data_IF_461422592036
#
_entry.id   IF_461422592036
#
_cell.length_a   1.000
_cell.length_b   1.000
_cell.length_c   1.000
_cell.angle_alpha   90.00
_cell.angle_beta   90.00
_cell.angle_gamma   90.00
#
_symmetry.space_group_name_H-M   'P 1'
#
loop_
_entity.id
_entity.type
_entity.pdbx_description
1 polymer ?
#
# COMPACT_ATOMS: atom_id res chain seq x y z
N UNK A 1 -36.64 -33.48 40.69
CA UNK A 1 -37.05 -33.83 39.44
C UNK A 1 -37.80 -34.07 38.76
N UNK A 2 -39.48 -34.83 39.78
CA UNK A 2 -40.20 -35.17 39.21
C UNK A 2 -41.15 -33.64 38.92
N UNK A 3 -41.42 -32.49 39.54
CA UNK A 3 -41.69 -31.65 39.23
C UNK A 3 -41.81 -30.94 37.87
N UNK A 4 -40.27 -30.88 37.52
CA UNK A 4 -39.89 -30.94 36.09
C UNK A 4 -40.62 -31.60 35.29
N UNK A 5 -40.78 -32.97 35.31
CA UNK A 5 -41.36 -33.82 34.46
C UNK A 5 -42.68 -33.41 34.10
N UNK A 6 -43.38 -33.15 36.05
CA UNK A 6 -44.97 -33.06 35.22
C UNK A 6 -45.16 -31.75 34.60
N UNK A 7 -44.33 -30.51 34.78
CA UNK A 7 -44.71 -29.00 34.20
C UNK A 7 -44.23 -29.61 32.43
N UNK A 8 -43.34 -30.59 32.20
CA UNK A 8 -42.96 -30.93 30.92
C UNK A 8 -43.87 -31.61 29.89
N UNK A 9 -44.63 -32.45 31.22
CA UNK A 9 -45.88 -33.55 30.36
C UNK A 9 -47.17 -32.45 29.54
N UNK A 10 -47.11 -31.33 30.90
CA UNK A 10 -48.15 -30.13 30.68
C UNK A 10 -47.62 -29.41 29.54
N UNK A 11 -47.30 -29.30 28.83
CA UNK A 11 -46.26 -28.44 27.90
C UNK A 11 -46.38 -27.01 28.56
N UNK A 12 -46.52 -27.11 29.41
CA UNK A 12 -46.02 -25.49 30.54
C UNK A 12 -44.26 -25.62 30.95
N UNK A 13 -43.48 -25.25 30.22
CA UNK A 13 -42.31 -24.90 29.91
C UNK A 13 -41.86 -23.12 30.76
N UNK A 14 -42.40 -22.85 31.69
CA UNK A 14 -41.68 -21.59 32.08
C UNK A 14 -40.27 -21.52 32.60
N UNK A 15 -39.64 -21.39 30.95
CA UNK A 15 -37.89 -21.79 30.68
C UNK A 15 -37.58 -19.84 31.15
N UNK A 16 -37.37 -19.81 32.72
CA UNK A 16 -36.78 -18.51 32.42
C UNK A 16 -35.22 -18.14 31.88
N UNK A 17 -35.36 -17.29 30.78
CA UNK A 17 -34.01 -17.08 30.00
C UNK A 17 -33.18 -16.25 30.67
N UNK A 18 -32.24 -16.07 31.27
CA UNK A 18 -31.08 -14.84 31.73
C UNK A 18 -31.32 -13.88 30.62
N UNK A 19 -31.58 -12.48 31.35
CA UNK A 19 -30.84 -11.51 30.46
C UNK A 19 -29.72 -11.25 30.34
N UNK A 20 -28.48 -10.79 29.55
CA UNK A 20 -27.98 -10.22 29.16
C UNK A 20 -27.40 -8.48 28.80
N UNK A 21 -26.56 -7.74 29.59
CA UNK A 21 -26.21 -6.60 28.86
C UNK A 21 -24.44 -6.75 28.51
N UNK A 22 -24.42 -6.11 27.70
CA UNK A 22 -23.35 -6.18 26.99
C UNK A 22 -22.92 -4.89 27.35
N UNK A 23 -21.65 -4.39 27.48
CA UNK A 23 -21.06 -3.26 27.96
C UNK A 23 -20.38 -2.24 26.88
N UNK A 24 -19.94 -2.68 25.47
CA UNK A 24 -20.03 -1.85 24.33
C UNK A 24 -20.79 -2.60 23.24
N UNK A 25 -21.06 -1.38 22.14
CA UNK A 25 -21.25 -2.21 21.49
C UNK A 25 -20.25 -2.05 20.08
N UNK A 26 -19.89 -1.23 20.03
CA UNK A 26 -18.31 -0.85 19.24
C UNK A 26 -17.08 -0.38 19.74
N UNK A 27 -16.01 -1.09 19.07
CA UNK A 27 -14.52 -0.49 19.17
C UNK A 27 -14.43 0.23 17.95
N UNK A 28 -13.81 1.53 18.35
CA UNK A 28 -13.11 2.19 17.13
C UNK A 28 -11.71 1.91 17.72
N UNK A 29 -10.57 1.57 16.84
CA UNK A 29 -9.04 1.42 17.30
C UNK A 29 -8.35 2.31 16.05
N UNK A 30 -7.28 3.11 16.47
CA UNK A 30 -6.41 4.47 15.68
C UNK A 30 -5.27 3.21 15.91
N UNK A 31 -4.40 2.26 15.26
CA UNK A 31 -3.36 1.95 15.60
C UNK A 31 -2.17 2.86 14.13
N UNK A 32 -0.57 2.62 15.30
CA UNK A 32 0.24 3.12 14.10
C UNK A 32 0.63 0.93 13.56
N UNK A 33 1.21 1.20 12.50
CA UNK A 33 1.60 -0.10 11.52
C UNK A 33 2.74 -1.14 12.83
N UNK A 34 2.24 -2.52 12.74
CA UNK A 34 3.17 -3.38 13.99
C UNK A 34 2.32 -2.89 14.84
N UNK A 35 1.36 -1.78 15.73
CA UNK A 35 1.02 -1.74 17.13
C UNK A 35 0.55 -2.89 17.03
N UNK A 36 0.23 -3.37 18.43
CA UNK A 36 -0.69 -4.42 18.84
C UNK A 36 -1.37 -3.12 20.27
N UNK A 37 -3.02 -3.39 20.17
CA UNK A 37 -3.48 -3.00 21.20
C UNK A 37 -4.51 -3.76 21.89
N UNK A 38 -4.81 -3.87 23.24
CA UNK A 38 -5.59 -4.97 23.81
C UNK A 38 -6.58 -3.64 24.43
N UNK A 39 -7.78 -4.73 24.39
CA UNK A 39 -9.14 -4.40 25.24
C UNK A 39 -10.19 -5.55 25.53
N UNK A 40 -11.23 -4.96 26.34
CA UNK A 40 -12.09 -5.82 26.37
C UNK A 40 -13.67 -5.54 27.17
N UNK A 41 -14.24 -6.15 26.90
CA UNK A 41 -15.80 -5.76 27.21
C UNK A 41 -16.35 -6.60 28.05
N UNK A 42 -17.65 -6.27 29.04
CA UNK A 42 -18.38 -7.17 29.85
C UNK A 42 -19.20 -7.69 29.34
N UNK A 43 -19.93 -8.71 29.63
CA UNK A 43 -20.88 -9.35 29.48
C UNK A 43 -21.66 -9.77 30.96
N UNK A 44 -22.94 -8.92 31.42
CA UNK A 44 -23.70 -9.01 32.65
C UNK A 44 -25.19 -9.77 33.27
N UNK A 45 -24.97 -10.64 33.89
CA UNK A 45 -26.46 -11.18 34.07
C UNK A 45 -27.10 -9.51 34.51
N UNK A 46 -28.35 -9.42 33.89
CA UNK A 46 -29.42 -8.22 34.55
C UNK A 46 -30.25 -9.43 35.16
N UNK A 47 -30.72 -10.51 35.34
CA UNK A 47 -31.50 -11.91 35.84
C UNK A 47 -30.98 -12.42 37.20
N UNK A 48 -29.73 -11.78 37.35
CA UNK A 48 -29.00 -12.74 38.42
C UNK A 48 -28.54 -14.09 38.48
N UNK A 49 -28.87 -14.59 36.84
CA UNK A 49 -28.47 -16.28 36.55
C UNK A 49 -27.67 -16.18 36.10
N UNK A 50 -26.55 -17.17 35.92
CA UNK A 50 -25.31 -17.65 35.12
C UNK A 50 -25.84 -17.82 33.31
N UNK A 51 -24.92 -16.52 32.79
CA UNK A 51 -24.59 -16.29 31.81
C UNK A 51 -23.58 -17.47 30.82
N UNK A 52 -23.71 -18.44 30.09
CA UNK A 52 -22.76 -19.06 29.73
C UNK A 52 -22.63 -19.20 28.10
N UNK A 53 -21.81 -18.93 27.82
CA UNK A 53 -21.64 -19.07 25.98
C UNK A 53 -20.17 -19.35 25.69
N UNK A 54 -20.16 -18.46 24.01
CA UNK A 54 -18.77 -18.90 23.25
C UNK A 54 -19.37 -17.16 22.69
N UNK A 55 -17.33 -16.93 22.19
CA UNK A 55 -17.28 -15.71 21.29
C UNK A 55 -16.47 -16.05 20.44
N UNK A 56 -16.50 -15.44 19.43
CA UNK A 56 -15.60 -15.42 18.17
C UNK A 56 -15.59 -14.01 17.56
N UNK A 57 -14.74 -13.87 16.76
CA UNK A 57 -14.48 -12.77 15.97
C UNK A 57 -14.36 -13.36 14.48
N UNK A 58 -14.96 -12.31 14.00
CA UNK A 58 -15.34 -12.13 12.46
C UNK A 58 -13.79 -12.26 11.75
N UNK A 59 -12.84 -11.50 12.13
CA UNK A 59 -11.67 -11.29 11.70
C UNK A 59 -10.27 -11.71 12.31
N UNK A 60 -9.57 -11.89 11.63
CA UNK A 60 -7.97 -12.55 12.60
C UNK A 60 -7.39 -11.35 12.94
N UNK A 61 -7.33 -10.09 12.75
CA UNK A 61 -6.86 -8.94 13.11
C UNK A 61 -6.91 -8.70 14.69
N UNK A 62 -8.41 -8.91 14.78
CA UNK A 62 -8.76 -9.20 16.15
C UNK A 62 -8.91 -10.66 16.60
N UNK A 63 -8.37 -10.72 18.02
CA UNK A 63 -7.84 -12.38 18.73
C UNK A 63 -8.45 -12.45 19.89
N UNK A 64 -9.27 -13.15 20.29
CA UNK A 64 -10.08 -13.08 21.64
C UNK A 64 -8.71 -14.02 22.06
N UNK A 65 -8.46 -13.45 23.91
CA UNK A 65 -7.90 -14.25 24.75
C UNK A 65 -8.55 -15.21 25.51
N UNK A 66 -9.42 -15.06 25.50
CA UNK A 66 -10.64 -15.85 26.27
C UNK A 66 -11.90 -16.20 25.36
N UNK A 67 -12.33 -17.17 24.69
CA UNK A 67 -13.61 -17.53 23.40
C UNK A 67 -15.03 -18.26 24.22
N UNK A 68 -14.62 -18.65 25.94
CA UNK A 68 -15.96 -18.86 26.53
C UNK A 68 -15.80 -18.50 28.20
N UNK A 69 -17.11 -18.51 28.23
CA UNK A 69 -17.78 -17.65 29.71
C UNK A 69 -18.58 -18.25 29.93
N UNK A 70 -18.83 -18.03 31.55
CA UNK A 70 -19.69 -18.84 32.56
C UNK A 70 -19.47 -17.90 33.75
N UNK A 71 -20.75 -17.10 34.19
CA UNK A 71 -20.87 -16.59 35.58
C UNK A 71 -21.40 -15.53 35.26
N UNK A 72 -22.10 -14.75 36.56
CA UNK A 72 -22.80 -13.40 36.14
C UNK A 72 -22.32 -12.42 35.84
N UNK A 73 -21.39 -12.22 35.55
CA UNK A 73 -20.31 -11.16 35.54
C UNK A 73 -19.13 -11.87 34.52
N UNK A 74 -18.96 -11.22 33.36
CA UNK A 74 -17.88 -12.09 32.23
C UNK A 74 -17.35 -11.32 31.42
N UNK A 75 -16.00 -11.06 31.54
CA UNK A 75 -14.92 -10.06 30.85
C UNK A 75 -14.66 -10.80 29.59
N UNK A 76 -14.72 -10.47 28.90
CA UNK A 76 -13.88 -10.67 27.24
C UNK A 76 -13.14 -9.91 27.10
N UNK A 77 -11.66 -10.74 26.70
CA UNK A 77 -10.30 -9.77 26.31
C UNK A 77 -9.76 -10.09 25.34
N UNK A 78 -9.44 -9.17 24.80
CA UNK A 78 -8.96 -9.16 22.74
C UNK A 78 -7.41 -8.25 22.88
N UNK A 79 -7.02 -8.75 21.43
CA UNK A 79 -5.84 -7.96 21.08
C UNK A 79 -6.13 -7.95 19.71
N UNK A 80 -5.98 -6.23 19.07
CA UNK A 80 -5.50 -5.77 17.66
C UNK A 80 -4.65 -5.90 17.11
N UNK A 81 -4.10 -6.74 16.41
CA UNK A 81 -2.28 -6.58 15.49
C UNK A 81 -2.64 -6.31 14.18
N UNK A 82 -2.18 -4.87 14.28
CA UNK A 82 -1.40 -4.86 12.86
C UNK A 82 -0.11 -5.05 12.23
N UNK A 83 0.32 -5.86 12.08
CA UNK A 83 1.73 -6.15 12.08
C UNK A 83 1.56 -6.66 10.11
N UNK A 84 0.77 -7.36 10.02
CA UNK A 84 -0.37 -7.29 8.46
C UNK A 84 -0.34 -6.08 8.14
N UNK A 85 -1.05 -5.06 8.56
CA UNK A 85 -1.69 -4.00 7.51
C UNK A 85 -0.69 -3.00 7.46
N UNK A 86 -1.01 -2.35 6.32
CA UNK A 86 -0.47 -0.80 5.99
C UNK A 86 -0.85 0.42 6.37
N UNK A 87 0.11 1.28 6.40
CA UNK A 87 -0.71 2.89 7.11
C UNK A 87 -2.10 2.92 6.07
N UNK A 88 -2.71 3.39 6.50
CA UNK A 88 -4.45 3.80 5.81
C UNK A 88 -5.39 2.48 5.68
N UNK A 89 -4.82 1.06 6.08
CA UNK A 89 -5.55 0.11 6.10
C UNK A 89 -6.73 0.37 6.98
N UNK A 90 -7.53 -0.29 6.78
CA UNK A 90 -9.17 -0.28 7.89
C UNK A 90 -9.65 -1.75 7.35
N UNK A 91 -9.84 -1.83 8.80
CA UNK A 91 -10.23 -3.42 9.10
C UNK A 91 -11.67 -3.53 9.56
N UNK A 92 -12.90 -3.64 9.37
CA UNK A 92 -13.57 -3.65 9.69
C UNK A 92 -14.39 -5.03 10.42
N UNK A 93 -14.95 -5.54 11.53
CA UNK A 93 -15.75 -6.54 11.82
C UNK A 93 -16.45 -6.77 12.89
N UNK A 94 -16.57 -7.39 13.65
CA UNK A 94 -17.62 -7.78 14.71
C UNK A 94 -17.06 -9.13 15.52
N UNK A 95 -17.73 -9.15 17.16
CA UNK A 95 -17.38 -10.19 17.69
C UNK A 95 -18.87 -10.78 18.16
N UNK A 96 -18.97 -11.70 17.73
CA UNK A 96 -20.46 -12.20 17.77
C UNK A 96 -20.11 -13.47 18.84
N UNK A 97 -21.00 -13.58 20.09
CA UNK A 97 -21.28 -14.18 21.30
C UNK A 97 -22.58 -14.83 21.31
N UNK A 98 -22.47 -15.88 21.40
CA UNK A 98 -23.57 -16.87 20.90
C UNK A 98 -23.60 -17.57 23.06
N UNK A 99 -24.88 -17.38 23.50
CA UNK A 99 -25.28 -17.58 24.77
C UNK A 99 -26.41 -18.05 25.40
N UNK A 100 -26.62 -18.74 26.33
CA UNK A 100 -27.83 -18.86 26.57
C UNK A 100 -29.35 -17.82 27.00
N UNK A 101 -28.44 -16.66 27.25
CA UNK A 101 -29.13 -15.26 27.02
C UNK A 101 -29.69 -14.57 25.87
N UNK A 102 -29.45 -15.24 24.86
CA UNK A 102 -29.53 -14.68 22.96
C UNK A 102 -28.31 -14.88 22.60
N UNK A 103 -28.35 -14.41 21.77
CA UNK A 103 -27.11 -13.72 20.04
C UNK A 103 -26.91 -12.31 20.46
N UNK A 104 -25.73 -11.53 20.43
CA UNK A 104 -25.18 -10.72 20.64
C UNK A 104 -23.94 -10.30 19.50
N UNK A 105 -24.07 -8.88 19.09
CA UNK A 105 -22.51 -8.64 18.40
C UNK A 105 -21.87 -7.21 18.84
N UNK A 106 -20.67 -7.14 19.21
CA UNK A 106 -19.91 -5.98 19.17
C UNK A 106 -19.35 -5.90 17.98
N UNK A 107 -19.14 -4.90 17.02
CA UNK A 107 -18.81 -3.92 16.02
C UNK A 107 -17.02 -3.95 16.34
N UNK A 108 -16.08 -3.52 15.54
CA UNK A 108 -15.27 -3.15 15.55
C UNK A 108 -15.11 -2.66 14.26
N UNK A 109 -13.87 -1.38 14.75
CA UNK A 109 -13.18 -0.83 13.23
C UNK A 109 -11.29 -0.35 13.64
N UNK A 110 -10.57 -0.87 12.80
CA UNK A 110 -9.09 -0.82 12.94
C UNK A 110 -8.45 -0.25 12.19
N UNK A 111 -8.26 1.00 12.17
CA UNK A 111 -7.24 2.47 11.42
C UNK A 111 -5.78 1.96 11.51
N UNK A 112 -5.08 2.10 10.33
CA UNK A 112 -3.85 2.20 10.14
C UNK A 112 -3.70 3.06 9.99
N UNK A 113 -2.56 4.20 10.91
CA UNK A 113 -2.26 5.78 10.93
C UNK A 113 -1.88 5.28 9.38
N UNK A 114 -1.76 6.97 8.85
CA UNK A 114 -1.06 6.98 7.67
C UNK A 114 0.42 7.49 8.41
N UNK A 115 1.16 7.73 7.91
CA UNK A 115 2.54 7.62 7.36
C UNK A 115 3.31 8.35 6.83
N UNK A 116 4.03 9.37 6.47
CA UNK A 116 4.67 10.05 6.13
C UNK A 116 5.51 9.80 6.01
N UNK A 117 5.75 9.75 4.26
CA UNK A 117 6.92 9.40 3.64
C UNK A 117 8.33 10.28 3.57
N UNK A 118 8.97 10.18 4.27
CA UNK A 118 10.12 11.23 4.74
C UNK A 118 11.44 10.89 3.53
N UNK A 119 11.41 12.13 2.80
CA UNK A 119 12.72 12.28 1.59
C UNK A 119 13.85 12.86 2.07
N UNK A 120 14.66 13.04 1.10
CA UNK A 120 15.96 14.18 1.20
C UNK A 120 15.13 15.55 0.96
N UNK A 121 13.95 15.63 0.39
CA UNK A 121 13.61 16.99 -0.08
C UNK A 121 12.88 16.87 1.08
N UNK A 122 11.73 16.31 1.95
CA UNK A 122 10.92 16.37 3.12
C UNK A 122 9.72 15.54 2.89
N UNK A 123 8.50 15.78 3.14
CA UNK A 123 7.46 14.43 3.25
C UNK A 123 7.49 14.54 2.05
N UNK A 124 6.88 13.56 1.30
CA UNK A 124 6.34 13.17 0.47
C UNK A 124 4.45 12.35 0.29
N UNK A 125 3.43 13.09 0.02
CA UNK A 125 2.17 12.83 0.09
C UNK A 125 1.30 12.53 -0.60
N UNK A 126 2.30 12.99 -1.90
CA UNK A 126 1.06 12.92 -2.92
C UNK A 126 2.37 12.73 -4.57
N UNK A 127 1.43 12.65 -5.63
CA UNK A 127 1.86 12.63 -7.01
C UNK A 127 3.27 13.58 -7.44
N UNK A 128 2.62 14.96 -6.90
CA UNK A 128 3.25 15.77 -7.61
C UNK A 128 4.47 16.24 -6.58
N UNK A 129 4.36 16.00 -5.30
CA UNK A 129 5.51 15.76 -4.38
C UNK A 129 6.49 14.86 -4.81
N UNK A 130 6.27 12.98 -5.31
CA UNK A 130 6.85 12.50 -5.47
C UNK A 130 7.85 12.90 -6.76
N UNK A 131 6.90 13.76 -7.55
CA UNK A 131 7.53 14.30 -8.97
C UNK A 131 8.48 15.22 -9.40
N UNK A 132 8.43 16.29 -7.75
CA UNK A 132 8.96 16.78 -7.22
C UNK A 132 10.77 15.86 -7.14
N UNK A 133 10.45 14.92 -6.58
CA UNK A 133 11.40 14.25 -5.70
C UNK A 133 12.26 13.22 -7.16
N UNK A 134 11.54 12.64 -8.09
CA UNK A 134 12.17 11.97 -9.05
C UNK A 134 13.03 13.40 -10.07
N UNK A 135 12.73 14.43 -10.20
CA UNK A 135 14.03 15.75 -10.50
C UNK A 135 15.02 15.82 -9.25
N UNK A 136 14.52 15.89 -8.39
CA UNK A 136 15.86 15.81 -7.11
C UNK A 136 17.02 15.24 -7.01
N UNK A 137 16.11 13.96 -6.62
CA UNK A 137 17.01 12.65 -6.49
C UNK A 137 16.52 11.67 -7.05
N UNK A 138 16.90 11.18 -8.33
CA UNK A 138 16.14 9.98 -9.40
C UNK A 138 16.32 8.99 -8.42
N UNK A 139 17.65 8.80 -7.93
CA UNK A 139 18.42 7.59 -7.15
C UNK A 139 16.65 7.02 -5.71
N UNK A 140 16.75 7.85 -4.79
CA UNK A 140 16.13 7.94 -3.80
C UNK A 140 14.77 7.86 -4.73
N UNK A 141 14.12 8.15 -5.85
CA UNK A 141 12.78 8.48 -6.19
C UNK A 141 12.29 6.57 -6.74
N UNK A 142 13.39 6.62 -7.28
CA UNK A 142 13.08 4.86 -7.97
C UNK A 142 12.98 3.78 -7.00
N UNK A 143 13.75 4.13 -5.84
CA UNK A 143 13.56 2.89 -4.35
C UNK A 143 12.04 3.23 -3.61
N UNK A 144 11.53 4.79 -3.50
CA UNK A 144 10.10 5.16 -3.57
C UNK A 144 9.56 4.61 -4.14
N UNK A 145 9.52 4.33 -5.66
CA UNK A 145 8.27 3.66 -6.78
C UNK A 145 8.37 2.57 -6.81
N UNK A 146 9.33 1.78 -5.73
CA UNK A 146 9.49 0.25 -6.01
C UNK A 146 8.65 -0.28 -5.07
N UNK A 147 8.78 0.78 -4.07
CA UNK A 147 8.34 0.50 -2.38
C UNK A 147 6.85 0.19 -2.24
N UNK A 148 6.34 -0.65 -1.39
CA UNK A 148 5.14 -0.69 -0.73
C UNK A 148 4.14 0.36 -0.65
N UNK A 149 5.07 1.53 0.21
CA UNK A 149 4.82 2.58 0.48
C UNK A 149 4.00 3.50 -0.25
N UNK A 150 4.61 3.45 -1.37
CA UNK A 150 4.41 4.26 -2.72
C UNK A 150 3.22 4.08 -3.34
N UNK A 151 2.82 2.73 -2.97
CA UNK A 151 1.62 1.89 -3.75
C UNK A 151 0.24 2.17 -2.91
N UNK A 152 0.69 2.28 -1.54
CA UNK A 152 -0.55 2.31 -0.48
C UNK A 152 -0.54 3.99 -0.26
N UNK A 153 0.70 4.93 0.51
CA UNK A 153 0.09 6.27 0.41
C UNK A 153 0.03 6.86 -0.49
N UNK A 154 1.09 7.08 -1.24
CA UNK A 154 0.94 7.91 -3.05
C UNK A 154 0.09 7.59 -3.90
N UNK A 155 -0.26 6.30 -4.21
CA UNK A 155 -1.05 6.02 -5.38
C UNK A 155 -2.64 5.62 -4.46
N UNK A 156 -2.67 5.59 -2.99
CA UNK A 156 -3.87 5.42 -2.42
C UNK A 156 -4.67 4.49 -3.02
N UNK A 157 -6.63 4.84 -3.06
CA UNK A 157 -7.04 3.83 -3.49
C UNK A 157 -7.90 3.87 -4.87
N UNK A 158 -7.14 4.92 -5.17
CA UNK A 158 -7.51 5.49 -7.04
C UNK A 158 -7.30 3.76 -7.87
N UNK A 159 -8.21 3.50 -7.95
CA UNK A 159 -8.18 2.23 -9.07
C UNK A 159 -7.16 2.05 -10.14
N UNK A 160 -7.45 3.04 -10.75
CA UNK A 160 -7.09 3.57 -12.26
C UNK A 160 -5.66 3.70 -12.36
N UNK A 161 -5.46 4.06 -10.80
CA UNK A 161 -3.49 4.55 -10.78
C UNK A 161 -3.10 3.26 -10.48
N UNK A 162 -3.64 2.31 -9.78
CA UNK A 162 -3.28 1.37 -9.25
C UNK A 162 -3.17 0.20 -10.36
N UNK A 163 -3.88 0.21 -10.93
CA UNK A 163 -3.88 -0.98 -12.30
C UNK A 163 -2.78 -0.45 -13.16
N UNK A 164 -2.85 0.89 -13.35
CA UNK A 164 -1.52 1.76 -14.36
C UNK A 164 -0.24 0.90 -13.71
N UNK A 165 0.00 1.32 -12.29
CA UNK A 165 1.43 1.00 -11.65
C UNK A 165 1.55 -0.27 -12.02
N UNK A 166 0.61 -1.43 -11.16
CA UNK A 166 0.73 -2.58 -11.43
C UNK A 166 0.93 -3.21 -12.93
N UNK A 167 0.48 -2.77 -13.99
CA UNK A 167 0.70 -3.28 -15.30
C UNK A 167 2.53 -2.64 -15.31
N UNK A 168 2.77 -1.43 -15.40
CA UNK A 168 4.17 -1.19 -15.26
C UNK A 168 5.39 -1.50 -15.12
N UNK A 169 4.97 -1.99 -13.47
CA UNK A 169 5.76 -2.78 -12.46
C UNK A 169 6.22 -4.12 -13.12
N UNK A 170 5.36 -4.60 -14.28
CA UNK A 170 5.96 -5.80 -14.74
C UNK A 170 6.98 -5.44 -15.61
N UNK A 171 7.18 -4.56 -16.43
CA UNK A 171 8.59 -3.99 -17.13
C UNK A 171 9.73 -4.49 -16.29
N UNK A 172 10.87 -5.05 -16.43
CA UNK A 172 12.09 -4.75 -15.87
C UNK A 172 12.73 -3.66 -15.38
N UNK A 173 12.88 -3.32 -16.33
CA UNK A 173 13.38 -1.79 -15.92
C UNK A 173 12.37 -0.72 -15.40
N UNK A 174 12.86 -0.76 -14.27
CA UNK A 174 12.23 0.17 -13.53
C UNK A 174 11.97 1.36 -13.25
N UNK A 175 13.10 1.91 -14.17
CA UNK A 175 13.22 3.67 -14.22
C UNK A 175 12.72 3.96 -15.56
N UNK A 176 12.11 3.02 -16.93
CA UNK A 176 11.55 2.89 -17.66
C UNK A 176 10.37 2.97 -17.50
N UNK A 177 9.54 1.96 -16.44
CA UNK A 177 8.07 1.76 -15.77
C UNK A 177 7.73 3.46 -15.04
N UNK A 178 8.96 3.81 -13.75
CA UNK A 178 8.68 5.26 -13.48
C UNK A 178 8.74 6.12 -14.73
N UNK A 179 8.94 6.46 -15.38
CA UNK A 179 9.15 6.91 -16.60
C UNK A 179 7.31 6.87 -17.23
N UNK A 180 7.12 6.27 -17.48
CA UNK A 180 6.15 6.23 -18.54
C UNK A 180 4.90 6.11 -17.28
N UNK A 181 4.92 5.78 -16.23
CA UNK A 181 4.38 6.20 -15.34
C UNK A 181 3.62 7.69 -15.29
N UNK A 182 4.64 8.76 -14.76
CA UNK A 182 5.07 10.07 -14.79
C UNK A 182 4.46 10.56 -16.02
N UNK A 183 4.21 9.96 -17.31
CA UNK A 183 3.88 10.50 -18.66
C UNK A 183 2.37 10.21 -18.30
N UNK A 184 1.84 8.88 -18.44
CA UNK A 184 0.68 8.39 -18.43
C UNK A 184 -0.51 8.92 -17.77
N UNK A 185 -0.11 9.44 -16.26
CA UNK A 185 -0.15 10.39 -14.97
C UNK A 185 -0.56 12.01 -15.77
N UNK A 186 0.32 12.72 -16.83
CA UNK A 186 0.13 13.60 -17.23
C UNK A 186 0.65 14.61 -15.92
N UNK A 187 2.04 13.50 -15.42
CA UNK A 187 2.79 14.51 -14.34
C UNK A 187 4.02 15.04 -15.46
N UNK A 188 4.05 14.70 -16.10
CA UNK A 188 5.34 15.12 -16.98
C UNK A 188 5.17 15.09 -18.64
N UNK A 189 6.31 15.55 -19.35
CA UNK A 189 5.76 15.50 -21.20
C UNK A 189 7.12 14.28 -20.98
N UNK A 190 6.80 13.84 -22.63
CA UNK A 190 8.05 12.46 -22.73
C UNK A 190 9.08 13.33 -22.75
N UNK A 191 10.61 12.51 -22.75
CA UNK A 191 11.77 13.08 -23.02
C UNK A 191 11.93 13.19 -24.70
N UNK A 192 12.19 13.87 -25.88
CA UNK A 192 12.42 13.96 -27.12
C UNK A 192 13.83 14.03 -27.11
N UNK A 193 14.34 13.20 -28.03
CA UNK A 193 15.94 13.55 -28.07
C UNK A 193 15.91 14.28 -29.94
N UNK A 194 16.78 15.13 -29.94
CA UNK A 194 17.18 15.42 -31.55
C UNK A 194 18.72 15.69 -31.45
N UNK A 195 19.14 15.34 -32.98
CA UNK A 195 20.45 15.57 -33.57
C UNK A 195 20.78 16.80 -33.51
N UNK A 196 21.56 17.77 -33.60
CA UNK A 196 21.77 18.82 -33.68
C UNK A 196 22.88 18.28 -34.84
N UNK A 197 23.06 19.08 -36.90
CA UNK A 197 23.31 19.23 -37.43
C UNK A 197 23.51 17.34 -37.52
N UNK A 198 22.85 16.71 -38.29
CA UNK A 198 22.43 15.72 -38.73
C UNK A 198 22.79 15.01 -39.54
N UNK A 199 23.86 16.25 -40.68
CA UNK A 199 24.30 15.67 -42.17
C UNK A 199 25.33 16.38 -41.90
N UNK A 200 26.52 15.47 -41.74
CA UNK A 200 27.63 16.08 -42.08
C UNK A 200 28.51 15.42 -43.52
N UNK A 201 29.55 16.63 -44.03
CA UNK A 201 30.05 16.00 -45.96
C UNK A 201 31.08 16.14 -45.40
N UNK A 202 31.89 15.24 -45.55
CA UNK A 202 33.80 14.93 -45.66
C UNK A 202 34.42 14.98 -46.75
N UNK A 203 35.08 15.43 -47.26
CA UNK A 203 35.66 15.71 -48.64
C UNK A 203 37.10 15.69 -48.60
N UNK A 204 37.90 14.47 -49.28
CA UNK A 204 39.42 14.22 -49.24
C UNK A 204 40.16 13.97 -48.04
N UNK A 205 39.63 13.20 -47.32
CA UNK A 205 40.17 12.33 -45.93
C UNK A 205 41.41 11.40 -46.18
N UNK A 206 42.05 12.03 -45.81
CA UNK A 206 43.73 11.58 -45.57
C UNK A 206 43.85 10.51 -44.66
N UNK A 207 43.29 10.77 -43.74
CA UNK A 207 43.73 10.36 -42.40
C UNK A 207 42.59 10.23 -41.18
N UNK A 208 43.05 9.62 -40.39
CA UNK A 208 41.87 9.46 -39.47
C UNK A 208 41.62 10.38 -38.93
N UNK A 209 39.98 10.93 -38.94
CA UNK A 209 39.57 12.42 -38.54
C UNK A 209 38.37 11.77 -37.40
N UNK A 210 38.62 13.02 -36.06
CA UNK A 210 37.77 12.71 -34.71
C UNK A 210 36.81 13.67 -35.42
N UNK A 211 35.25 13.36 -35.05
CA UNK A 211 34.29 14.42 -35.03
C UNK A 211 32.91 13.87 -33.89
N UNK A 212 32.39 14.81 -33.39
CA UNK A 212 31.11 15.15 -32.30
C UNK A 212 29.62 14.73 -33.06
N UNK A 213 28.68 14.73 -32.60
CA UNK A 213 27.50 14.85 -32.61
C UNK A 213 27.14 15.57 -31.46
N UNK A 214 26.43 16.55 -31.96
CA UNK A 214 25.53 17.03 -30.37
C UNK A 214 24.04 16.55 -30.26
N UNK A 215 23.79 15.90 -29.23
CA UNK A 215 22.40 15.29 -29.01
C UNK A 215 22.30 16.33 -27.96
N UNK A 216 20.87 16.81 -28.19
CA UNK A 216 20.15 17.56 -26.95
C UNK A 216 18.77 16.51 -26.88
N UNK A 217 18.66 16.86 -25.76
CA UNK A 217 17.10 15.81 -25.01
C UNK A 217 16.13 17.32 -24.98
N UNK A 218 15.28 16.98 -25.24
CA UNK A 218 13.89 17.94 -24.33
C UNK A 218 13.29 17.43 -22.69
N UNK A 219 13.43 18.49 -21.79
CA UNK A 219 12.96 18.30 -20.39
C UNK A 219 14.09 17.52 -19.45
N UNK A 220 12.84 16.86 -18.66
CA UNK A 220 14.13 15.82 -17.65
C UNK A 220 13.32 14.86 -17.34
N UNK A 221 14.21 13.94 -16.89
CA UNK A 221 14.14 12.01 -16.97
C UNK A 221 14.72 11.45 -17.53
N UNK A 222 14.36 10.02 -17.60
CA UNK A 222 15.54 8.95 -18.22
C UNK A 222 15.65 8.85 -19.54
N UNK A 223 16.88 8.78 -19.79
CA UNK A 223 16.94 8.74 -21.53
C UNK A 223 18.28 7.06 -21.71
N UNK A 224 18.06 6.53 -22.20
CA UNK A 224 18.70 5.52 -22.41
C UNK A 224 18.63 5.05 -24.22
N UNK A 225 19.71 5.88 -24.51
CA UNK A 225 20.03 6.10 -26.33
C UNK A 225 21.10 4.47 -26.82
N UNK A 226 20.78 3.69 -27.38
CA UNK A 226 21.64 2.83 -28.87
C UNK A 226 21.84 3.69 -29.77
N UNK A 227 23.63 3.25 -29.88
CA UNK A 227 23.91 4.02 -31.25
C UNK A 227 24.30 3.08 -31.83
N UNK A 228 23.69 2.75 -33.45
CA UNK A 228 24.31 1.78 -34.06
C UNK A 228 24.80 2.73 -35.18
N UNK A 229 25.89 2.00 -35.48
CA UNK A 229 26.96 2.76 -36.89
C UNK A 229 26.41 1.82 -38.19
N UNK A 230 26.10 2.23 -38.82
CA UNK A 230 25.93 1.28 -40.18
C UNK A 230 26.99 1.93 -41.34
N UNK A 231 28.22 1.46 -41.55
CA UNK A 231 29.33 2.03 -42.80
C UNK A 231 30.59 0.89 -42.51
N UNK A 232 31.49 0.95 -43.30
CA UNK A 232 33.11 0.08 -43.25
C UNK A 232 33.89 1.57 -42.59
N UNK A 233 33.77 2.58 -42.66
CA UNK A 233 34.98 3.22 -42.19
C UNK A 233 34.33 4.03 -41.46
N UNK A 234 33.31 4.13 -40.32
CA UNK A 234 33.13 4.91 -39.28
C UNK A 234 33.39 4.11 -37.79
N UNK A 235 33.75 4.16 -36.91
CA UNK A 235 33.99 3.76 -35.39
C UNK A 235 33.39 4.63 -34.41
N UNK A 236 32.79 4.39 -33.59
CA UNK A 236 32.24 4.84 -32.25
C UNK A 236 33.15 4.60 -31.37
N UNK A 237 33.22 5.30 -30.18
CA UNK A 237 34.11 5.42 -28.73
C UNK A 237 33.17 4.75 -27.77
N UNK A 238 31.65 4.74 -27.74
CA UNK A 238 30.44 4.18 -26.72
C UNK A 238 29.12 4.31 -27.62
N UNK A 239 28.91 2.87 -27.37
CA UNK A 239 27.17 2.21 -27.71
C UNK A 239 26.34 2.53 -27.06
N UNK A 240 26.35 3.33 -26.02
CA UNK A 240 25.14 3.45 -25.46
C UNK A 240 25.15 5.14 -24.95
N UNK A 241 24.35 6.03 -24.38
CA UNK A 241 24.27 7.22 -24.36
C UNK A 241 23.19 6.95 -23.16
N UNK A 242 22.98 7.42 -21.54
CA UNK A 242 22.69 7.70 -21.03
C UNK A 242 22.04 8.84 -20.19
N UNK A 243 21.68 9.18 -19.09
CA UNK A 243 21.40 10.57 -18.70
C UNK A 243 22.27 11.01 -17.94
N UNK A 244 23.79 10.27 -17.30
CA UNK A 244 25.28 10.88 -17.23
C UNK A 244 25.74 11.41 -18.32
N UNK A 245 25.01 11.62 -19.16
CA UNK A 245 26.46 11.68 -20.44
C UNK A 245 25.93 13.21 -20.98
N UNK A 246 24.70 13.59 -20.01
CA UNK A 246 24.21 14.74 -20.55
C UNK A 246 24.90 16.11 -19.78
N UNK A 247 25.22 17.28 -20.27
CA UNK A 247 25.60 18.25 -19.11
C UNK A 247 23.95 18.76 -19.61
N UNK A 248 23.12 19.29 -18.84
CA UNK A 248 21.96 19.88 -19.07
C UNK A 248 21.05 19.22 -20.01
N UNK A 249 20.96 19.75 -20.77
CA UNK A 249 19.87 19.18 -22.08
C UNK A 249 20.94 18.90 -23.38
N UNK A 250 21.93 18.68 -23.24
CA UNK A 250 23.16 18.77 -24.50
C UNK A 250 23.86 17.43 -24.03
N UNK A 251 24.59 16.40 -24.59
CA UNK A 251 25.61 15.68 -24.99
C UNK A 251 26.36 16.05 -26.50
N UNK A 252 27.36 15.91 -26.19
CA UNK A 252 28.63 15.49 -27.24
C UNK A 252 29.20 13.82 -27.17
N UNK A 253 28.88 13.73 -28.39
CA UNK A 253 28.63 12.18 -28.97
C UNK A 253 30.31 11.82 -29.75
N UNK A 254 31.05 11.11 -29.81
CA UNK A 254 32.48 11.42 -29.98
C UNK A 254 32.61 9.75 -31.14
#
# INVERSE_FOLDING_TARGET
MKALIEKLAIGNVDYEVPKAQISHNSFDMVLAKGEIAYGSFNIRSESNMNIKGVVYSSDYHLKLKNDQFLGKDNTIRFEANTEHLYPGDDVSGKIDIVSNAGEFSVNFNIHVKEENIESSMGPINNLEDFTKLVQYSHEEAIKLFMSREFKHNIIGQDVYTRALYNELMKNYNKEIAMEEFLVKKGLKEPVTISIVDNEKTYEDIKESYADSLKITKSGWGYVDIKVEINGEILHNCKNEINLDNFIGNTCEYE
#
